data_IF_991365771361
#
_entry.id   IF_991365771361
#
_cell.length_a   1.000
_cell.length_b   1.000
_cell.length_c   1.000
_cell.angle_alpha   90.00
_cell.angle_beta   90.00
_cell.angle_gamma   90.00
#
_symmetry.space_group_name_H-M   'P 1'
#
loop_
_entity.id
_entity.type
_entity.pdbx_description
1 polymer ?
#
# COMPACT_ATOMS: atom_id res chain seq x y z
N UNK A 1 9.11 -70.36 70.75
CA UNK A 1 9.42 -68.90 71.21
C UNK A 1 9.82 -68.53 69.62
N UNK A 2 8.82 -67.38 69.29
CA UNK A 2 9.17 -66.60 68.20
C UNK A 2 8.01 -66.82 67.32
N UNK A 3 7.15 -66.96 67.67
CA UNK A 3 6.00 -66.15 65.87
C UNK A 3 6.53 -64.84 65.27
N UNK A 4 6.85 -65.49 64.07
CA UNK A 4 7.01 -64.18 63.17
C UNK A 4 6.33 -63.76 62.45
N UNK A 5 5.55 -62.57 62.94
CA UNK A 5 4.10 -61.96 62.03
C UNK A 5 4.33 -61.70 60.55
N UNK A 6 3.62 -62.26 59.81
CA UNK A 6 3.22 -62.01 58.77
C UNK A 6 2.04 -60.80 58.13
N UNK A 7 2.67 -60.01 58.67
CA UNK A 7 1.53 -58.45 58.87
C UNK A 7 0.94 -58.12 56.82
N UNK A 8 0.51 -59.11 56.50
CA UNK A 8 -0.33 -59.20 55.46
C UNK A 8 -0.90 -57.52 55.69
N UNK A 9 -0.03 -56.51 54.73
CA UNK A 9 -0.84 -55.33 53.94
C UNK A 9 -1.69 -55.49 53.17
N UNK A 10 -2.91 -55.64 53.43
CA UNK A 10 -3.65 -55.35 52.52
C UNK A 10 -3.33 -53.94 51.58
N UNK A 11 -3.21 -54.85 50.43
CA UNK A 11 -3.16 -53.88 49.54
C UNK A 11 -4.66 -53.26 49.43
N UNK A 12 -4.99 -51.70 49.19
CA UNK A 12 -5.82 -50.78 49.54
C UNK A 12 -5.57 -50.62 48.38
N UNK A 13 -6.74 -51.33 47.17
CA UNK A 13 -6.79 -51.09 46.07
C UNK A 13 -7.83 -49.45 46.16
N UNK A 14 -7.12 -48.42 46.07
CA UNK A 14 -7.80 -47.41 45.88
C UNK A 14 -8.42 -47.19 44.32
N UNK A 15 -9.55 -47.35 44.34
CA UNK A 15 -10.67 -47.21 43.42
C UNK A 15 -10.41 -45.85 42.34
N UNK A 16 -9.39 -45.74 41.42
CA UNK A 16 -8.82 -45.29 40.83
C UNK A 16 -10.24 -45.05 39.96
N UNK A 17 -11.50 -43.86 40.59
CA UNK A 17 -12.49 -43.39 39.84
C UNK A 17 -12.20 -42.17 38.46
N UNK A 18 -11.94 -42.50 37.47
CA UNK A 18 -12.64 -41.63 36.44
C UNK A 18 -11.92 -40.47 36.72
N UNK A 19 -10.71 -40.03 36.77
CA UNK A 19 -10.03 -38.58 37.06
C UNK A 19 -9.72 -38.23 35.25
N UNK A 20 -8.76 -39.30 34.81
CA UNK A 20 -8.46 -39.28 33.60
C UNK A 20 -8.72 -38.75 32.38
N UNK A 21 -10.52 -39.51 32.73
CA UNK A 21 -11.48 -39.13 31.95
C UNK A 21 -12.41 -38.05 32.01
N UNK A 22 -12.05 -37.27 33.00
CA UNK A 22 -12.79 -36.08 33.43
C UNK A 22 -12.27 -35.15 32.85
N UNK A 23 -10.50 -35.58 32.67
CA UNK A 23 -9.96 -34.63 33.01
C UNK A 23 -9.33 -34.37 30.94
N UNK A 24 -9.49 -35.38 30.64
CA UNK A 24 -9.53 -35.57 28.88
C UNK A 24 -10.82 -34.81 28.46
N UNK A 25 -11.90 -35.24 28.99
CA UNK A 25 -13.12 -34.53 28.14
C UNK A 25 -13.08 -33.00 28.69
N UNK A 26 -12.65 -32.60 29.79
CA UNK A 26 -12.51 -31.20 29.74
C UNK A 26 -11.43 -30.40 29.02
N UNK A 27 -10.48 -31.30 28.58
CA UNK A 27 -9.44 -30.55 27.94
C UNK A 27 -9.87 -30.41 26.18
N UNK A 28 -11.07 -31.73 25.94
CA UNK A 28 -11.53 -32.03 24.85
C UNK A 28 -12.31 -30.26 24.26
N UNK A 29 -13.33 -30.34 25.47
CA UNK A 29 -14.30 -29.40 25.23
C UNK A 29 -13.49 -27.80 25.26
N UNK A 30 -12.45 -27.73 25.93
CA UNK A 30 -11.54 -26.37 25.51
C UNK A 30 -10.66 -26.88 24.66
N UNK A 31 -10.00 -27.35 23.99
CA UNK A 31 -9.22 -27.44 22.77
C UNK A 31 -10.12 -27.45 21.61
N UNK A 32 -11.34 -27.58 21.80
CA UNK A 32 -11.94 -28.34 20.14
C UNK A 32 -12.04 -26.79 19.77
N UNK A 33 -12.65 -25.66 20.49
CA UNK A 33 -13.10 -24.87 20.11
C UNK A 33 -11.94 -23.50 19.44
N UNK A 34 -11.30 -24.02 20.61
CA UNK A 34 -9.69 -23.23 20.40
C UNK A 34 -8.97 -23.83 18.33
N UNK A 35 -8.86 -25.02 18.66
CA UNK A 35 -8.59 -25.47 16.89
C UNK A 35 -9.42 -25.12 15.95
N UNK A 36 -10.50 -24.89 16.12
CA UNK A 36 -11.76 -24.23 15.61
C UNK A 36 -11.45 -22.72 15.38
N UNK A 37 -10.80 -22.03 15.80
CA UNK A 37 -10.51 -20.82 15.65
C UNK A 37 -9.49 -20.43 15.25
N UNK A 38 -8.67 -21.42 15.22
CA UNK A 38 -7.50 -21.27 13.84
C UNK A 38 -8.03 -20.87 12.54
N UNK A 39 -8.84 -21.43 11.80
CA UNK A 39 -9.06 -21.40 10.59
C UNK A 39 -10.03 -20.30 10.27
N UNK A 40 -10.50 -20.50 11.53
CA UNK A 40 -11.31 -19.21 11.31
C UNK A 40 -10.58 -17.66 10.87
N UNK A 41 -9.58 -17.42 11.94
CA UNK A 41 -8.68 -16.10 12.00
C UNK A 41 -7.72 -16.35 10.88
N UNK A 42 -7.03 -17.51 10.38
CA UNK A 42 -6.90 -17.69 9.08
C UNK A 42 -7.71 -16.71 8.01
N UNK A 43 -8.83 -17.27 7.48
CA UNK A 43 -9.73 -16.61 6.93
C UNK A 43 -9.38 -14.82 6.97
N UNK A 44 -9.61 -14.63 8.08
CA UNK A 44 -9.79 -12.92 8.58
C UNK A 44 -8.33 -12.39 8.29
N UNK A 45 -7.42 -13.09 8.30
CA UNK A 45 -5.62 -12.56 7.90
C UNK A 45 -5.48 -12.37 6.65
N UNK A 46 -6.28 -14.24 6.15
CA UNK A 46 -6.36 -13.32 4.59
C UNK A 46 -7.03 -12.49 3.64
N UNK A 47 -8.12 -12.29 4.23
CA UNK A 47 -9.06 -10.74 3.98
C UNK A 47 -8.19 -9.61 4.16
N UNK A 48 -7.68 -10.03 5.19
CA UNK A 48 -6.64 -8.08 5.67
C UNK A 48 -5.66 -8.72 4.56
N UNK A 49 -4.59 -9.28 3.93
CA UNK A 49 -3.78 -9.61 2.95
C UNK A 49 -4.14 -8.88 1.84
N UNK A 50 -5.56 -9.16 1.08
CA UNK A 50 -6.20 -9.14 -0.10
C UNK A 50 -6.47 -7.45 0.31
N UNK A 51 -6.69 -7.25 1.54
CA UNK A 51 -7.35 -5.76 1.52
C UNK A 51 -5.91 -4.54 1.37
N UNK A 52 -4.94 -5.45 1.89
CA UNK A 52 -3.47 -4.79 1.18
C UNK A 52 -2.96 -4.61 0.07
N UNK A 53 -3.05 -5.66 -0.39
CA UNK A 53 -3.50 -5.95 -1.87
C UNK A 53 -3.61 -4.86 -2.71
N UNK A 54 -5.37 -5.07 -2.42
CA UNK A 54 -5.97 -4.15 -2.67
C UNK A 54 -5.80 -2.36 -2.93
N UNK A 55 -5.51 -2.10 -1.68
CA UNK A 55 -4.87 -0.96 -1.63
C UNK A 55 -4.33 -0.24 -2.28
N UNK A 56 -3.14 -1.02 -2.20
CA UNK A 56 -1.69 -1.28 -3.37
C UNK A 56 -2.21 -0.67 -4.50
N UNK A 57 -2.83 -1.78 -5.18
CA UNK A 57 -3.15 -1.64 -6.78
C UNK A 57 -4.14 -0.15 -6.53
N UNK A 58 -5.14 0.05 -6.13
CA UNK A 58 -5.69 1.15 -5.93
C UNK A 58 -4.88 2.47 -6.13
N UNK A 59 -3.87 2.62 -4.93
CA UNK A 59 -2.62 3.94 -5.11
C UNK A 59 -2.13 3.65 -6.44
N UNK A 60 -1.79 2.70 -6.76
CA UNK A 60 -1.19 2.66 -7.95
C UNK A 60 -1.94 3.19 -9.30
N UNK A 61 -2.91 2.27 -9.66
CA UNK A 61 -3.87 2.98 -10.96
C UNK A 61 -4.41 4.48 -10.33
N UNK A 62 -4.22 4.96 -9.29
CA UNK A 62 -4.40 6.38 -9.48
C UNK A 62 -2.98 6.74 -9.78
N UNK A 63 -2.01 6.65 -9.17
CA UNK A 63 -0.37 7.03 -9.40
C UNK A 63 -0.14 6.95 -10.76
N UNK A 64 -0.34 6.12 -11.75
CA UNK A 64 0.13 5.43 -13.08
C UNK A 64 -0.68 6.43 -14.20
N UNK A 65 -1.51 7.04 -13.76
CA UNK A 65 -2.38 8.01 -14.78
C UNK A 65 -2.03 9.17 -15.01
N UNK A 66 -1.48 9.45 -14.33
CA UNK A 66 -1.21 11.03 -14.01
C UNK A 66 -2.33 11.86 -13.77
N UNK A 67 -2.19 13.26 -14.10
CA UNK A 67 -3.47 14.35 -14.13
C UNK A 67 -4.11 14.30 -15.09
N UNK A 68 -3.82 14.08 -16.28
CA UNK A 68 -4.75 13.70 -17.42
C UNK A 68 -5.80 12.82 -17.71
N UNK A 69 -5.27 11.76 -17.41
CA UNK A 69 -6.77 10.21 -17.11
C UNK A 69 -6.77 9.97 -16.13
N UNK A 70 -7.16 10.73 -15.18
CA UNK A 70 -7.74 9.94 -13.33
C UNK A 70 -9.09 9.04 -13.93
N UNK A 71 -8.59 7.82 -13.93
CA UNK A 71 -9.73 6.97 -14.14
C UNK A 71 -10.91 7.11 -13.21
N UNK A 72 -11.88 6.63 -13.30
CA UNK A 72 -13.14 6.66 -12.22
C UNK A 72 -13.02 6.16 -11.05
N UNK A 73 -13.23 6.36 -10.11
CA UNK A 73 -13.26 5.78 -8.51
C UNK A 73 -13.69 4.20 -8.30
N UNK A 74 -15.18 4.21 -9.15
CA UNK A 74 -15.88 3.55 -9.10
C UNK A 74 -15.59 2.28 -10.02
N UNK A 75 -14.68 2.70 -11.05
CA UNK A 75 -14.15 1.35 -11.90
C UNK A 75 -13.24 0.70 -11.35
N UNK A 76 -12.02 1.62 -11.00
CA UNK A 76 -11.22 1.13 -9.79
C UNK A 76 -10.96 0.23 -8.45
N UNK A 77 -12.36 0.59 -8.04
CA UNK A 77 -13.42 -0.38 -6.98
C UNK A 77 -13.42 -1.39 -7.68
N UNK A 78 -14.31 -1.55 -8.53
CA UNK A 78 -15.09 -2.53 -9.28
C UNK A 78 -13.77 -3.66 -9.45
N UNK A 79 -12.66 -3.09 -10.08
CA UNK A 79 -11.53 -3.81 -10.45
C UNK A 79 -10.66 -4.18 -9.47
N UNK A 80 -10.94 -3.63 -8.30
CA UNK A 80 -9.96 -3.96 -6.88
C UNK A 80 -10.89 -5.15 -6.62
N UNK A 81 -12.24 -5.05 -6.27
CA UNK A 81 -13.00 -6.35 -5.65
C UNK A 81 -13.00 -7.64 -6.72
N UNK A 82 -13.14 -7.40 -8.05
CA UNK A 82 -12.67 -8.30 -8.97
C UNK A 82 -11.55 -9.15 -9.28
N UNK A 83 -10.40 -8.12 -8.62
CA UNK A 83 -8.59 -9.14 -9.20
C UNK A 83 -8.52 -9.93 -7.85
N UNK A 84 -8.97 -8.70 -7.07
CA UNK A 84 -8.12 -9.39 -5.44
C UNK A 84 -9.28 -10.26 -4.47
N UNK A 85 -10.64 -9.93 -4.87
CA UNK A 85 -11.46 -10.33 -3.65
C UNK A 85 -12.61 -11.74 -4.55
N UNK A 86 -12.12 -11.92 -5.74
CA UNK A 86 -12.91 -13.30 -6.49
C UNK A 86 -12.04 -14.42 -6.33
N UNK A 87 -12.58 -15.15 -7.30
CA UNK A 87 -11.55 -16.02 -7.44
C UNK A 87 -10.48 -16.22 -7.78
N UNK A 88 -9.49 -16.71 -7.03
CA UNK A 88 -8.12 -16.39 -7.88
C UNK A 88 -7.64 -16.73 -8.99
N UNK A 89 -8.31 -17.78 -10.25
CA UNK A 89 -8.44 -17.87 -11.11
C UNK A 89 -9.01 -16.86 -12.18
N UNK A 90 -9.61 -16.08 -11.51
CA UNK A 90 -10.52 -14.77 -12.20
C UNK A 90 -9.46 -14.22 -13.67
N UNK A 91 -10.09 -14.46 -14.87
CA UNK A 91 -8.64 -13.50 -15.83
C UNK A 91 -9.36 -12.22 -15.38
N UNK A 92 -7.88 -11.76 -15.88
CA UNK A 92 -8.15 -10.22 -16.38
C UNK A 92 -8.86 -9.67 -17.03
N UNK A 93 -10.05 -8.34 -16.90
CA UNK A 93 -10.43 -7.98 -18.31
C UNK A 93 -10.53 -6.74 -18.08
N UNK A 94 -10.68 -6.31 -19.25
CA UNK A 94 -11.25 -5.04 -19.65
C UNK A 94 -12.93 -4.56 -18.90
N UNK A 95 -13.10 -3.32 -18.28
CA UNK A 95 -14.22 -2.95 -17.49
C UNK A 95 -14.74 -4.44 -16.13
N UNK A 96 -13.44 -5.03 -15.82
CA UNK A 96 -13.81 -5.82 -15.11
C UNK A 96 -14.59 -5.87 -13.86
N UNK A 97 -15.70 -6.27 -13.94
CA UNK A 97 -16.87 -6.10 -12.81
C UNK A 97 -16.76 -7.62 -11.80
N UNK A 98 -16.72 -7.55 -10.40
CA UNK A 98 -16.81 -8.63 -9.34
C UNK A 98 -18.52 -9.33 -9.78
N UNK A 99 -18.86 -10.47 -10.10
CA UNK A 99 -20.01 -10.59 -9.93
C UNK A 99 -20.69 -11.37 -8.64
N UNK A 100 -21.43 -11.27 -8.08
CA UNK A 100 -22.22 -11.78 -6.91
C UNK A 100 -22.51 -13.41 -6.73
N UNK A 101 -21.99 -14.09 -7.55
CA UNK A 101 -22.36 -15.49 -7.71
C UNK A 101 -21.02 -16.80 -7.47
N UNK A 102 -21.38 -17.59 -6.98
CA UNK A 102 -20.60 -18.71 -6.49
C UNK A 102 -19.12 -18.69 -7.26
N UNK A 103 -18.97 -19.28 -8.52
CA UNK A 103 -18.24 -18.74 -9.61
C UNK A 103 -17.54 -18.05 -9.47
N UNK A 104 -17.38 -16.88 -9.14
CA UNK A 104 -16.51 -15.41 -8.61
C UNK A 104 -16.53 -15.24 -7.75
N UNK A 105 -16.62 -15.92 -6.82
CA UNK A 105 -16.31 -15.83 -4.82
C UNK A 105 -14.93 -16.86 -4.51
N UNK A 106 -14.13 -16.42 -3.98
CA UNK A 106 -13.06 -17.25 -3.00
C UNK A 106 -13.98 -18.63 -2.69
N UNK A 107 -13.49 -19.94 -2.59
CA UNK A 107 -14.45 -20.40 -1.85
C UNK A 107 -13.89 -20.66 -0.48
N UNK A 108 -12.57 -20.33 -0.42
CA UNK A 108 -11.81 -20.11 1.24
C UNK A 108 -12.59 -18.94 1.87
N UNK A 109 -13.20 -18.34 1.24
CA UNK A 109 -14.23 -17.11 2.66
C UNK A 109 -15.60 -17.70 2.54
N UNK A 110 -15.87 -18.92 2.68
CA UNK A 110 -16.58 -19.24 3.02
C UNK A 110 -16.60 -20.03 4.81
N UNK A 111 -18.16 -20.21 5.49
CA UNK A 111 -18.63 -20.69 6.39
C UNK A 111 -18.57 -22.43 5.95
N UNK A 112 -18.66 -23.12 7.56
CA UNK A 112 -19.14 -24.56 7.08
C UNK A 112 -20.11 -24.82 6.89
N UNK A 113 -21.41 -23.69 6.11
CA UNK A 113 -22.76 -23.89 5.89
C UNK A 113 -22.24 -23.74 4.31
N UNK A 114 -21.18 -23.14 4.19
CA UNK A 114 -21.30 -22.66 2.62
C UNK A 114 -21.09 -21.22 2.28
N UNK A 115 -22.09 -20.56 3.53
CA UNK A 115 -22.65 -18.64 2.86
C UNK A 115 -20.88 -17.98 3.19
N UNK A 116 -20.95 -17.29 2.19
CA UNK A 116 -19.81 -16.60 2.12
C UNK A 116 -19.60 -15.39 2.87
N UNK A 117 -18.43 -14.64 3.55
CA UNK A 117 -18.02 -13.86 4.45
C UNK A 117 -18.36 -12.48 3.56
N UNK A 118 -18.05 -12.59 1.82
CA UNK A 118 -18.53 -11.41 1.54
C UNK A 118 -19.87 -11.79 0.34
N UNK A 119 -21.27 -11.68 0.92
CA UNK A 119 -22.70 -12.28 0.11
C UNK A 119 -22.20 -10.96 -0.92
N UNK A 120 -21.81 -9.85 -0.81
CA UNK A 120 -22.16 -8.65 -1.90
C UNK A 120 -20.65 -8.29 -1.38
N UNK A 121 -20.14 -8.33 -3.03
CA UNK A 121 -18.70 -7.33 -3.11
C UNK A 121 -18.85 -5.83 -3.14
N UNK A 122 -20.02 -5.22 -3.29
CA UNK A 122 -20.26 -3.54 -3.23
C UNK A 122 -20.62 -3.10 -2.17
N UNK A 123 -21.32 -3.87 -0.99
CA UNK A 123 -21.39 -3.65 0.79
C UNK A 123 -20.35 -3.94 1.07
N UNK A 124 -19.56 -5.11 0.90
CA UNK A 124 -18.54 -5.81 1.98
C UNK A 124 -16.82 -5.38 1.88
N UNK A 125 -17.03 -4.64 0.68
CA UNK A 125 -15.68 -4.09 0.12
C UNK A 125 -15.76 -2.53 -0.27
N UNK A 126 -15.58 -1.93 0.52
CA UNK A 126 -15.47 -0.15 0.57
C UNK A 126 -14.60 0.71 0.04
N UNK A 127 -14.41 1.20 -0.76
CA UNK A 127 -13.19 1.72 -1.57
C UNK A 127 -13.09 3.55 -1.22
N UNK A 128 -12.21 4.52 -1.14
CA UNK A 128 -11.82 5.16 -0.45
C UNK A 128 -10.27 6.22 -1.46
N UNK A 129 -10.27 6.63 -2.34
CA UNK A 129 -9.34 7.28 -2.73
C UNK A 129 -9.18 9.16 -2.19
N UNK A 130 -7.85 9.51 -2.41
CA UNK A 130 -7.99 11.08 -1.75
C UNK A 130 -6.53 11.20 -2.53
N UNK A 131 -6.20 12.29 -3.15
CA UNK A 131 -5.61 13.08 -3.30
C UNK A 131 -4.73 14.31 -2.01
N UNK A 132 -3.78 14.02 -1.52
CA UNK A 132 -3.15 15.29 -0.76
C UNK A 132 -2.10 15.85 -1.19
N UNK A 133 -1.98 17.22 -0.68
CA UNK A 133 -0.83 17.70 -0.58
C UNK A 133 0.30 17.83 -0.13
N UNK A 134 1.32 17.07 -0.65
CA UNK A 134 2.45 16.91 0.54
C UNK A 134 3.30 17.97 -0.05
N UNK A 135 4.65 18.78 0.89
CA UNK A 135 5.56 19.51 0.34
C UNK A 135 6.22 18.35 -0.35
N UNK A 136 6.05 18.83 -1.60
CA UNK A 136 7.57 18.47 -2.13
C UNK A 136 8.62 18.03 -2.42
N UNK A 137 9.86 17.71 -2.41
CA UNK A 137 11.31 18.07 -2.42
C UNK A 137 11.57 18.82 -3.53
N UNK A 138 10.48 18.75 -4.71
CA UNK A 138 10.62 19.67 -6.12
C UNK A 138 11.27 21.24 -6.29
N UNK A 139 10.83 22.09 -5.18
CA UNK A 139 11.90 23.08 -5.09
C UNK A 139 13.10 23.02 -5.08
N UNK A 140 13.83 22.25 -4.16
CA UNK A 140 14.51 22.45 -4.13
C UNK A 140 16.00 21.85 -5.49
N UNK A 141 15.22 21.57 -6.52
CA UNK A 141 15.91 21.05 -8.07
C UNK A 141 15.58 22.42 -8.99
N UNK A 142 14.34 22.98 -8.52
CA UNK A 142 13.94 24.71 -9.44
C UNK A 142 14.99 25.52 -9.73
N UNK A 143 16.90 25.65 -9.37
CA UNK A 143 17.27 26.35 -9.37
C UNK A 143 17.64 26.81 -11.06
N UNK A 144 17.30 25.31 -11.99
CA UNK A 144 17.55 25.23 -13.11
C UNK A 144 16.47 25.07 -14.08
N UNK A 145 15.25 25.77 -13.56
CA UNK A 145 13.75 25.82 -14.13
C UNK A 145 13.16 27.25 -14.11
N UNK A 146 14.36 28.30 -14.49
CA UNK A 146 13.89 29.62 -14.90
C UNK A 146 13.56 30.02 -13.02
N UNK A 147 13.46 31.87 -13.12
CA UNK A 147 13.20 32.55 -11.69
C UNK A 147 11.96 32.11 -11.60
N UNK A 148 10.90 31.67 -12.18
CA UNK A 148 9.12 31.22 -11.68
C UNK A 148 8.93 30.18 -10.93
N UNK A 149 10.13 29.02 -11.54
CA UNK A 149 10.54 27.16 -11.77
C UNK A 149 9.34 27.03 -12.53
N UNK A 150 9.23 25.82 -13.11
CA UNK A 150 8.35 24.77 -13.54
C UNK A 150 7.13 25.06 -13.14
N UNK A 151 6.85 25.65 -11.55
CA UNK A 151 5.31 25.44 -10.74
C UNK A 151 4.76 23.83 -10.86
N UNK A 152 5.47 23.09 -10.43
CA UNK A 152 5.12 21.81 -10.59
C UNK A 152 3.78 21.53 -9.66
N UNK A 153 3.03 20.34 -9.76
CA UNK A 153 1.74 20.30 -8.90
C UNK A 153 2.46 19.80 -7.48
N UNK A 154 1.79 20.25 -6.62
CA UNK A 154 2.22 20.11 -4.94
C UNK A 154 1.18 18.77 -4.48
N UNK A 155 0.41 18.81 -5.27
CA UNK A 155 -0.60 17.46 -5.04
C UNK A 155 -0.30 16.09 -5.03
N UNK A 156 0.99 15.77 -4.46
CA UNK A 156 1.97 14.58 -4.96
C UNK A 156 2.17 13.46 -4.21
N UNK A 157 0.79 13.38 -2.74
CA UNK A 157 0.48 12.13 -2.37
C UNK A 157 -0.76 11.93 -2.59
N UNK A 158 -0.75 10.21 -3.22
CA UNK A 158 -1.96 10.15 -3.59
C UNK A 158 -2.10 8.69 -2.16
N UNK A 159 -3.29 8.51 -2.00
CA UNK A 159 -4.14 7.67 -0.88
C UNK A 159 -4.71 7.06 -1.10
N UNK A 160 -4.69 5.79 -1.74
CA UNK A 160 -5.84 4.72 -1.60
C UNK A 160 -6.13 4.13 0.01
N UNK A 161 -7.74 3.79 0.34
CA UNK A 161 -8.10 3.23 1.44
C UNK A 161 -9.22 2.02 1.06
N UNK A 162 -8.90 1.20 1.36
CA UNK A 162 -9.40 -0.16 1.37
C UNK A 162 -10.42 -1.04 2.36
N UNK A 163 -11.42 -0.23 3.03
CA UNK A 163 -12.13 -1.54 4.14
C UNK A 163 -13.03 -2.76 3.28
N UNK A 164 -12.69 -3.81 4.39
CA UNK A 164 -13.58 -4.90 4.01
C UNK A 164 -14.64 -4.83 5.06
N UNK A 165 -15.60 -5.33 5.13
CA UNK A 165 -16.56 -5.38 6.14
C UNK A 165 -17.22 -6.93 6.26
N UNK A 166 -16.32 -8.12 6.38
CA UNK A 166 -17.15 -9.52 6.57
C UNK A 166 -18.05 -9.46 7.22
N UNK A 167 -19.16 -10.46 6.59
CA UNK A 167 -20.67 -11.11 7.27
C UNK A 167 -20.01 -11.91 8.70
N UNK A 168 -20.94 -12.11 9.42
CA UNK A 168 -20.56 -12.27 10.81
C UNK A 168 -21.18 -13.84 11.23
N UNK A 169 -20.16 -14.52 10.75
CA UNK A 169 -20.94 -15.94 11.38
C UNK A 169 -21.62 -16.33 12.42
N UNK A 170 -22.91 -16.93 11.78
CA UNK A 170 -23.85 -16.70 12.86
C UNK A 170 -23.96 -17.70 13.85
N UNK A 171 -23.26 -18.70 13.80
CA UNK A 171 -23.13 -20.03 15.09
C UNK A 171 -22.17 -19.24 16.30
N UNK A 172 -21.74 -18.54 16.36
CA UNK A 172 -20.49 -17.64 17.58
C UNK A 172 -21.55 -17.04 18.15
N UNK A 173 -22.12 -17.30 19.24
CA UNK A 173 -23.12 -16.85 20.19
C UNK A 173 -22.28 -15.24 21.17
N UNK A 174 -21.16 -15.59 20.63
CA UNK A 174 -20.40 -14.32 21.38
C UNK A 174 -20.06 -13.39 20.13
N UNK A 175 -20.64 -13.61 18.92
CA UNK A 175 -20.38 -12.32 18.08
C UNK A 175 -21.76 -12.18 17.01
N UNK A 176 -23.03 -13.07 17.78
CA UNK A 176 -24.15 -12.61 17.55
C UNK A 176 -25.05 -11.61 17.51
N UNK A 177 -26.32 -11.19 16.80
CA UNK A 177 -26.25 -9.85 17.08
C UNK A 177 -26.70 -8.94 18.36
N UNK A 178 -27.60 -10.00 19.52
CA UNK A 178 -26.92 -9.58 20.77
C UNK A 178 -26.13 -8.72 21.19
N UNK A 179 -24.84 -9.41 20.61
CA UNK A 179 -23.31 -8.78 21.03
C UNK A 179 -23.25 -7.58 19.75
N UNK A 180 -23.74 -6.07 19.58
CA UNK A 180 -23.76 -4.92 18.84
C UNK A 180 -22.26 -4.70 18.58
N UNK A 181 -21.39 -4.79 19.59
CA UNK A 181 -19.70 -4.45 19.96
C UNK A 181 -18.66 -5.27 19.45
N UNK A 182 -18.82 -5.68 18.20
CA UNK A 182 -18.34 -6.67 17.52
C UNK A 182 -18.17 -6.60 16.05
N UNK A 183 -18.40 -5.58 15.74
CA UNK A 183 -18.19 -5.59 14.18
C UNK A 183 -16.79 -5.69 13.36
N UNK A 184 -16.31 -6.75 13.03
CA UNK A 184 -15.20 -6.14 12.42
C UNK A 184 -14.81 -5.85 11.31
N UNK A 185 -14.39 -4.72 11.08
CA UNK A 185 -13.90 -3.93 9.91
C UNK A 185 -12.62 -3.60 9.50
N UNK A 186 -12.24 -4.32 8.69
CA UNK A 186 -10.51 -4.43 8.25
C UNK A 186 -10.47 -2.87 7.28
N UNK A 187 -9.51 -2.36 7.72
CA UNK A 187 -9.23 -1.19 6.85
C UNK A 187 -7.47 -1.04 6.33
N UNK A 188 -7.32 -0.83 5.39
CA UNK A 188 -5.94 -0.99 4.57
C UNK A 188 -5.92 0.28 3.36
N UNK A 189 -4.73 1.01 3.98
CA UNK A 189 -4.20 2.72 3.33
C UNK A 189 -2.70 2.22 2.99
N UNK A 190 -2.76 2.65 1.66
CA UNK A 190 -1.72 2.96 0.60
C UNK A 190 -1.14 4.51 0.25
N UNK A 191 -0.21 4.84 1.01
CA UNK A 191 0.03 6.29 0.30
C UNK A 191 1.50 6.27 -0.90
N UNK A 192 1.24 6.99 -2.36
CA UNK A 192 2.34 6.85 -3.34
C UNK A 192 2.78 8.11 -3.40
N UNK A 193 3.56 8.08 -2.87
CA UNK A 193 4.51 9.78 -3.49
C UNK A 193 4.65 9.86 -4.84
N UNK A 194 4.21 10.44 -5.96
CA UNK A 194 4.92 10.54 -7.29
C UNK A 194 5.71 11.70 -7.17
N UNK A 195 6.20 12.21 -8.17
CA UNK A 195 7.11 13.03 -8.76
C UNK A 195 6.12 14.10 -9.60
N UNK A 196 6.25 15.41 -9.48
CA UNK A 196 5.25 15.74 -10.01
C UNK A 196 6.06 16.42 -11.70
N UNK A 197 6.94 15.88 -12.29
CA UNK A 197 7.72 15.84 -13.42
C UNK A 197 6.44 15.24 -14.82
N UNK A 198 5.55 14.58 -14.45
CA UNK A 198 4.56 14.10 -15.41
C UNK A 198 3.40 15.10 -15.47
N UNK A 199 3.35 15.44 -16.65
CA UNK A 199 2.26 16.28 -17.29
C UNK A 199 1.36 15.08 -18.11
N UNK A 200 0.23 16.04 -18.02
CA UNK A 200 -1.15 15.91 -18.32
C UNK A 200 -1.19 15.53 -19.92
N UNK A 201 -0.73 17.18 -20.60
CA UNK A 201 -0.48 17.25 -21.96
C UNK A 201 0.80 18.06 -22.41
N UNK A 202 1.00 17.59 -23.78
CA UNK A 202 2.60 18.83 -24.59
C UNK A 202 1.68 20.25 -24.24
N UNK A 203 0.26 20.49 -24.32
CA UNK A 203 0.22 22.21 -24.27
C UNK A 203 0.68 22.46 -22.72
N UNK A 204 0.62 21.48 -21.48
CA UNK A 204 0.98 21.47 -19.80
C UNK A 204 2.38 21.60 -19.78
N UNK A 205 2.90 20.75 -20.33
CA UNK A 205 4.54 21.04 -20.82
C UNK A 205 5.25 22.73 -21.22
N UNK A 206 4.31 22.88 -22.28
CA UNK A 206 5.03 24.25 -23.33
C UNK A 206 4.79 25.07 -21.96
N UNK A 207 3.15 25.25 -21.43
CA UNK A 207 3.30 26.24 -20.46
C UNK A 207 3.91 26.19 -19.05
N UNK A 208 4.45 25.11 -18.72
CA UNK A 208 5.59 25.28 -17.94
C UNK A 208 6.77 26.06 -18.08
N UNK A 209 6.89 25.17 -19.35
CA UNK A 209 8.21 25.98 -19.86
C UNK A 209 8.22 27.57 -20.47
N UNK A 210 7.41 27.82 -21.03
CA UNK A 210 6.72 29.60 -21.63
C UNK A 210 6.55 30.12 -20.10
N UNK A 211 6.07 29.81 -19.14
CA UNK A 211 5.87 30.42 -18.34
C UNK A 211 6.86 30.41 -16.55
N UNK A 212 7.69 29.33 -17.09
CA UNK A 212 8.99 29.36 -16.33
C UNK A 212 9.84 30.47 -15.98
N UNK A 213 9.77 31.78 -17.00
CA UNK A 213 10.36 33.05 -17.01
C UNK A 213 12.15 32.66 -17.29
N UNK A 214 13.13 33.91 -17.76
CA UNK A 214 14.03 33.65 -18.31
C UNK A 214 15.03 32.43 -17.43
N UNK A 215 15.57 31.72 -18.03
CA UNK A 215 16.39 30.42 -17.78
C UNK A 215 17.63 31.60 -17.75
N UNK A 216 18.11 32.26 -17.06
CA UNK A 216 19.77 32.88 -16.98
C UNK A 216 19.72 32.15 -15.54
N UNK A 217 20.78 31.04 -15.86
CA UNK A 217 21.63 30.69 -14.27
C UNK A 217 21.56 31.96 -13.42
N UNK A 218 20.99 32.13 -12.61
CA UNK A 218 21.88 33.37 -11.64
C UNK A 218 22.82 33.46 -11.58
N UNK A 219 23.84 34.37 -12.40
CA UNK A 219 25.49 34.94 -11.51
C UNK A 219 25.06 35.50 -10.39
N UNK A 220 24.12 35.26 -9.31
CA UNK A 220 24.04 35.66 -8.14
C UNK A 220 24.29 33.95 -7.72
N UNK A 221 25.31 33.56 -7.39
CA UNK A 221 25.85 32.47 -6.38
C UNK A 221 24.72 32.85 -5.52
N UNK A 222 23.42 31.81 -5.31
CA UNK A 222 22.32 32.56 -3.78
C UNK A 222 23.73 31.67 -2.97
N UNK A 223 23.65 32.60 -1.83
CA UNK A 223 24.79 31.90 -0.63
C UNK A 223 23.44 31.08 0.11
N UNK A 224 24.57 29.91 -0.87
CA UNK A 224 24.01 28.62 -0.72
C UNK A 224 23.62 28.50 0.92
N UNK A 225 22.15 28.36 1.84
CA UNK A 225 21.98 27.71 3.27
C UNK A 225 22.64 26.21 3.34
N UNK A 226 23.91 26.18 3.21
CA UNK A 226 24.83 24.74 3.29
C UNK A 226 24.41 23.85 3.17
N UNK A 227 23.32 23.66 4.03
CA UNK A 227 22.68 22.36 4.16
C UNK A 227 21.16 21.70 3.95
N UNK A 228 21.31 21.84 2.23
CA UNK A 228 19.92 20.84 1.62
C UNK A 228 19.71 19.67 2.35
N UNK A 229 21.11 19.32 2.57
CA UNK A 229 20.94 18.07 3.37
C UNK A 229 20.35 18.04 4.71
N UNK A 230 20.55 18.92 5.46
CA UNK A 230 20.05 18.86 6.76
C UNK A 230 18.59 18.94 6.64
N UNK A 231 17.53 19.31 5.83
CA UNK A 231 16.15 19.02 5.64
C UNK A 231 15.83 18.04 5.29
N UNK A 232 16.63 17.39 4.10
CA UNK A 232 16.46 15.57 3.62
C UNK A 232 17.10 14.85 4.63
N UNK A 233 18.12 15.00 5.77
CA UNK A 233 18.53 14.31 7.06
C UNK A 233 17.74 14.42 8.18
N UNK A 234 16.90 15.43 8.37
CA UNK A 234 15.33 15.29 9.43
C UNK A 234 14.50 14.59 9.19
N UNK A 235 14.22 14.81 7.88
CA UNK A 235 13.00 13.85 7.63
C UNK A 235 13.30 12.38 6.98
N UNK A 236 14.75 11.90 6.74
CA UNK A 236 15.32 10.66 7.01
C UNK A 236 15.81 10.31 8.23
N UNK A 237 15.55 11.49 9.57
CA UNK A 237 16.05 10.75 10.62
C UNK A 237 14.69 10.51 11.49
N UNK A 238 13.49 10.80 11.22
CA UNK A 238 12.36 10.36 11.31
C UNK A 238 11.91 8.83 10.69
N UNK A 239 12.54 8.03 10.38
CA UNK A 239 12.54 6.74 9.45
C UNK A 239 13.33 5.57 9.96
N UNK A 240 14.44 5.79 10.84
CA UNK A 240 15.50 4.63 11.59
C UNK A 240 16.47 4.78 10.88
N UNK A 241 17.43 3.64 11.69
CA UNK A 241 19.18 3.71 11.53
C UNK A 241 20.10 3.28 10.23
N UNK A 242 19.65 4.31 9.53
CA UNK A 242 20.50 4.41 8.20
C UNK A 242 21.93 4.72 8.24
N UNK A 243 22.95 4.84 7.86
CA UNK A 243 24.35 5.54 7.96
C UNK A 243 24.21 6.54 7.47
N UNK A 244 24.29 7.59 7.53
CA UNK A 244 23.57 8.66 6.70
C UNK A 244 24.99 9.70 6.05
N UNK A 245 26.26 8.95 7.15
CA UNK A 245 27.29 9.64 6.98
C UNK A 245 28.00 9.05 4.76
N UNK A 246 27.73 8.01 4.63
CA UNK A 246 28.26 7.79 3.32
C UNK A 246 27.65 8.45 2.06
N UNK A 247 26.13 9.15 2.36
CA UNK A 247 25.44 9.97 1.58
C UNK A 247 26.23 11.06 0.99
N UNK A 248 26.85 11.83 2.17
CA UNK A 248 27.43 13.20 2.53
C UNK A 248 29.09 12.95 1.85
N UNK A 249 29.28 12.17 1.39
CA UNK A 249 30.66 11.67 1.12
C UNK A 249 30.88 12.12 -0.50
N UNK A 250 29.15 11.20 -0.76
CA UNK A 250 29.26 11.67 -2.82
C UNK A 250 28.57 13.10 -2.82
N UNK A 251 28.07 13.07 -2.50
CA UNK A 251 27.67 14.81 -2.90
C UNK A 251 28.52 15.80 -2.47
N UNK A 252 29.40 15.84 -1.86
CA UNK A 252 30.63 16.53 -2.53
C UNK A 252 31.57 16.39 -3.71
N UNK A 253 31.62 15.37 -4.15
CA UNK A 253 32.38 15.40 -5.14
C UNK A 253 31.47 15.21 -6.45
N UNK A 254 30.00 15.51 -6.13
CA UNK A 254 28.90 15.59 -7.19
C UNK A 254 28.77 17.18 -7.81
N UNK A 255 28.81 17.88 -6.67
CA UNK A 255 28.78 19.39 -6.84
C UNK A 255 29.93 20.01 -7.45
N UNK A 256 31.09 19.36 -8.03
CA UNK A 256 32.28 20.19 -8.21
C UNK A 256 32.29 19.63 -9.82
N UNK A 257 31.71 18.84 -10.17
CA UNK A 257 31.44 17.95 -11.82
C UNK A 257 31.59 19.10 -12.80
N UNK A 258 30.27 20.05 -12.82
CA UNK A 258 30.28 21.13 -13.97
C UNK A 258 31.17 21.81 -14.23
N UNK A 259 32.47 22.31 -13.27
CA UNK A 259 32.96 23.86 -12.80
C UNK A 259 34.61 22.68 -14.38
N UNK A 260 34.77 21.53 -13.77
CA UNK A 260 36.16 21.55 -14.01
C UNK A 260 36.11 20.35 -15.68
N UNK A 261 34.61 20.50 -16.30
CA UNK A 261 35.10 19.76 -17.59
C UNK A 261 35.34 20.90 -18.47
N UNK A 262 35.28 21.97 -18.76
CA UNK A 262 35.39 23.61 -19.78
C UNK A 262 34.32 23.07 -20.65
N UNK A 263 33.43 22.39 -21.00
CA UNK A 263 32.45 22.03 -21.90
C UNK A 263 31.86 23.63 -22.24
N UNK A 264 31.65 23.80 -23.65
CA UNK A 264 30.70 25.17 -24.00
C UNK A 264 29.53 24.96 -23.13
N UNK A 265 28.65 25.53 -22.36
CA UNK A 265 27.09 25.86 -22.27
C UNK A 265 26.86 25.51 -23.59
N UNK A 266 25.53 24.95 -23.33
CA UNK A 266 24.66 24.13 -24.39
C UNK A 266 24.21 25.47 -24.58
N UNK A 267 24.15 26.17 -25.52
CA UNK A 267 23.01 27.42 -26.09
C UNK A 267 21.74 27.03 -26.08
N UNK A 268 20.92 27.15 -25.49
CA UNK A 268 19.46 26.72 -25.52
C UNK A 268 18.87 28.22 -26.27
N UNK A 269 18.69 27.67 -27.31
CA UNK A 269 18.03 28.89 -28.35
C UNK A 269 17.10 28.71 -28.21
N UNK A 270 15.81 29.62 -28.40
CA UNK A 270 14.25 29.37 -28.09
C UNK A 270 13.97 28.06 -28.87
N UNK A 271 13.60 26.98 -28.45
CA UNK A 271 12.74 26.29 -28.77
C UNK A 271 11.34 26.24 -29.01
N UNK A 272 11.21 26.23 -30.25
CA UNK A 272 9.73 26.43 -30.81
C UNK A 272 9.07 24.82 -30.57
N UNK A 273 8.19 24.75 -29.74
CA UNK A 273 7.80 23.30 -29.42
C UNK A 273 7.19 22.70 -30.85
N UNK A 274 6.80 23.67 -31.87
CA UNK A 274 6.11 23.09 -33.24
C UNK A 274 7.37 22.44 -34.48
N UNK A 275 8.41 22.65 -33.69
CA UNK A 275 9.78 22.43 -34.73
C UNK A 275 10.40 21.37 -34.43
N UNK A 276 10.36 20.15 -35.09
CA UNK A 276 10.73 19.05 -35.09
C UNK A 276 11.90 18.95 -35.85
N UNK A 277 12.81 18.45 -34.79
CA UNK A 277 14.33 18.56 -35.72
C UNK A 277 14.26 18.07 -36.72
N UNK A 278 15.06 18.10 -37.87
CA UNK A 278 15.37 17.86 -39.14
C UNK A 278 15.91 16.55 -38.93
N UNK A 279 16.69 15.83 -37.88
CA UNK A 279 16.61 14.39 -37.87
C UNK A 279 15.66 13.28 -37.51
N UNK A 280 14.57 14.05 -37.13
CA UNK A 280 13.20 13.51 -37.21
C UNK A 280 12.53 13.21 -37.96
N UNK A 281 12.41 14.05 -39.21
CA UNK A 281 11.63 14.03 -40.46
C UNK A 281 12.13 13.20 -41.69
N UNK A 282 11.59 12.51 -41.97
CA UNK A 282 11.72 11.67 -43.49
C UNK A 282 11.07 11.45 -44.67
N UNK A 283 11.26 12.32 -45.25
CA UNK A 283 13.00 12.48 -46.16
C UNK A 283 13.44 13.42 -44.53
N UNK A 284 14.62 13.88 -44.26
CA UNK A 284 15.23 14.70 -43.40
C UNK A 284 15.71 15.71 -44.29
N UNK A 285 15.05 16.81 -43.65
CA UNK A 285 15.73 18.53 -44.13
C UNK A 285 17.04 17.98 -43.50
#
# INVERSE_FOLDING_TARGET
MKEFFYRQRGAMHRRMRGQSTTEFVVLALVLTPLLLAVPLLGKYLDLTQHASQASRYAAFEISVRGPATVKDEAIVAAEARRRLFSTSDAPIKTNDVAGDFSGMRNPLWTDFRGDHFLPRFADGVTHAAAAETRAAPSRSVAFYAGVDGFKLPENNLYTARIGVLPERPRDFKFWSDDNPGVNLRMNRQTGILIDAWNAASADEVRDRIENAGPSTPPLLVPSFNPNPLQAFTESMAELGPYPVWLLKAQAATLGLLPVLLGEPQPKFGKHDPNIVPCDRLDPPC
#
